data_IF_927741536673
#
_entry.id   IF_927741536673
#
_cell.length_a   1.000
_cell.length_b   1.000
_cell.length_c   1.000
_cell.angle_alpha   90.00
_cell.angle_beta   90.00
_cell.angle_gamma   90.00
#
_symmetry.space_group_name_H-M   'P 1'
#
loop_
_entity.id
_entity.type
_entity.pdbx_description
1 polymer ?
#
# COMPACT_ATOMS: atom_id res chain seq x y z
N UNK A 1 -7.62 -2.73 -14.23
CA UNK A 1 -7.29 -3.85 -13.92
C UNK A 1 -5.98 -4.55 -13.67
N UNK A 2 -5.27 -4.62 -12.57
CA UNK A 2 -4.12 -5.64 -12.42
C UNK A 2 -3.94 -6.25 -11.27
N UNK A 3 -3.95 -7.58 -12.14
CA UNK A 3 -3.84 -9.21 -10.74
C UNK A 3 -2.92 -9.44 -10.34
N UNK A 4 -2.51 -9.15 -9.24
CA UNK A 4 -1.86 -10.43 -8.89
C UNK A 4 -1.64 -11.91 -8.77
N UNK A 5 -0.10 -12.66 -8.70
CA UNK A 5 -0.13 -14.02 -9.02
C UNK A 5 0.28 -14.37 -7.31
N UNK A 6 -0.05 -15.37 -6.73
CA UNK A 6 0.31 -15.96 -5.64
C UNK A 6 1.29 -17.37 -5.83
N UNK A 7 2.13 -17.69 -4.29
CA UNK A 7 2.80 -18.87 -4.61
C UNK A 7 2.03 -20.04 -5.17
N UNK A 8 1.10 -20.65 -5.47
CA UNK A 8 0.67 -21.52 -5.66
C UNK A 8 0.35 -21.31 -7.08
N UNK A 9 0.12 -20.29 -8.06
CA UNK A 9 0.39 -20.32 -9.17
C UNK A 9 1.39 -19.57 -10.13
N UNK A 10 2.65 -19.64 -9.39
CA UNK A 10 3.70 -18.79 -9.94
C UNK A 10 4.44 -19.29 -10.75
N UNK A 11 4.55 -20.80 -10.48
CA UNK A 11 4.91 -21.61 -11.92
C UNK A 11 4.35 -21.49 -13.10
N UNK A 12 3.18 -21.81 -13.25
CA UNK A 12 2.49 -21.50 -13.90
C UNK A 12 1.95 -19.94 -14.35
N UNK A 13 2.16 -19.42 -13.82
CA UNK A 13 2.53 -17.62 -14.94
C UNK A 13 4.14 -17.34 -15.50
N UNK A 14 4.90 -17.83 -14.90
CA UNK A 14 6.25 -18.26 -15.23
C UNK A 14 6.40 -19.23 -16.51
N UNK A 15 5.64 -20.05 -16.71
CA UNK A 15 5.30 -21.42 -17.64
C UNK A 15 4.37 -20.62 -18.64
N UNK A 16 3.93 -19.89 -18.72
CA UNK A 16 3.17 -19.18 -19.64
C UNK A 16 3.41 -18.00 -20.02
N UNK A 17 4.73 -17.44 -19.71
CA UNK A 17 6.15 -16.54 -20.01
C UNK A 17 5.43 -15.33 -19.45
N UNK A 18 4.21 -15.30 -18.57
CA UNK A 18 3.79 -13.45 -18.24
C UNK A 18 4.63 -13.04 -17.36
N UNK A 19 4.70 -11.48 -17.50
CA UNK A 19 6.02 -10.72 -17.16
C UNK A 19 4.90 -9.48 -16.45
N UNK A 20 4.91 -8.66 -15.18
CA UNK A 20 4.45 -7.87 -14.89
C UNK A 20 4.45 -6.35 -15.71
N UNK A 21 3.11 -6.10 -15.96
CA UNK A 21 2.73 -5.05 -17.11
C UNK A 21 2.19 -5.41 -18.31
N UNK A 22 2.38 -6.95 -18.55
CA UNK A 22 1.61 -7.67 -19.86
C UNK A 22 0.37 -7.63 -19.90
N UNK A 23 0.02 -6.96 -21.32
CA UNK A 23 -1.40 -7.06 -21.12
C UNK A 23 -2.45 -8.67 -21.67
N UNK A 24 -3.19 -8.72 -20.81
CA UNK A 24 -4.10 -10.21 -21.02
C UNK A 24 -4.79 -10.25 -22.36
N UNK A 25 -4.29 -10.91 -23.39
CA UNK A 25 -4.95 -11.06 -24.41
C UNK A 25 -6.38 -11.22 -24.57
N UNK A 26 -7.48 -10.95 -25.16
CA UNK A 26 -8.41 -10.36 -25.66
C UNK A 26 -9.31 -9.70 -24.03
N UNK A 27 -8.75 -9.17 -23.80
CA UNK A 27 -9.15 -7.98 -22.51
C UNK A 27 -9.37 -6.33 -23.18
N UNK A 28 -9.01 -6.12 -24.19
CA UNK A 28 -9.04 -4.62 -24.97
C UNK A 28 -7.67 -3.93 -23.62
N UNK A 29 -6.84 -4.54 -23.47
CA UNK A 29 -5.97 -3.84 -22.90
C UNK A 29 -6.25 -3.72 -20.85
N UNK A 30 -7.71 -4.09 -20.57
CA UNK A 30 -8.53 -3.86 -19.29
C UNK A 30 -7.11 -4.25 -18.41
N UNK A 31 -7.18 -5.70 -18.69
CA UNK A 31 -6.42 -6.70 -17.47
C UNK A 31 -4.91 -6.63 -17.78
N UNK A 32 -4.10 -6.70 -17.13
CA UNK A 32 -2.49 -6.78 -17.54
C UNK A 32 -1.90 -7.75 -15.88
N UNK A 33 -1.28 -8.59 -16.12
CA UNK A 33 -0.54 -8.80 -15.09
C UNK A 33 0.34 -7.83 -14.11
N UNK A 34 -0.02 -8.52 -13.09
CA UNK A 34 0.91 -7.69 -11.72
C UNK A 34 1.83 -7.97 -11.32
N UNK A 35 2.25 -8.04 -9.86
CA UNK A 35 3.21 -9.17 -9.15
C UNK A 35 3.09 -9.87 -8.67
N UNK A 36 4.54 -10.45 -8.26
CA UNK A 36 4.15 -11.57 -7.45
C UNK A 36 3.99 -11.41 -5.94
N UNK A 37 2.58 -12.17 -5.11
CA UNK A 37 1.90 -11.52 -4.38
C UNK A 37 2.34 -12.73 -3.56
N UNK A 38 3.39 -12.30 -1.63
CA UNK A 38 3.89 -12.65 -0.85
C UNK A 38 3.16 -12.25 0.60
N UNK A 39 2.58 -12.87 1.59
CA UNK A 39 2.36 -12.78 2.92
C UNK A 39 3.40 -13.08 3.77
N UNK A 40 4.09 -12.16 4.30
CA UNK A 40 5.48 -12.57 5.08
C UNK A 40 4.78 -11.86 6.51
N UNK A 41 3.73 -11.95 7.18
CA UNK A 41 3.56 -11.84 8.52
C UNK A 41 1.50 -11.71 8.55
N UNK A 42 0.99 -11.16 9.42
CA UNK A 42 -0.25 -11.20 9.91
C UNK A 42 -0.70 -9.75 10.08
N UNK A 43 -1.76 -9.52 10.84
CA UNK A 43 -2.28 -8.34 11.25
C UNK A 43 -2.17 -7.41 12.69
N UNK A 44 -2.18 -6.76 12.83
CA UNK A 44 -2.54 -5.72 14.28
C UNK A 44 -3.71 -6.33 15.01
N UNK A 45 -5.08 -6.43 14.83
CA UNK A 45 -5.83 -6.78 15.32
C UNK A 45 -5.78 -8.28 15.73
N UNK A 46 -5.01 -9.53 15.07
CA UNK A 46 -5.05 -10.36 15.61
C UNK A 46 -3.57 -10.97 16.26
N UNK A 47 -2.84 -9.91 16.48
CA UNK A 47 -1.54 -9.71 17.18
C UNK A 47 -0.75 -10.68 16.39
N UNK A 48 -0.81 -11.05 15.13
CA UNK A 48 0.48 -11.70 14.23
C UNK A 48 1.45 -10.78 13.28
N UNK A 49 1.14 -9.49 13.30
CA UNK A 49 1.99 -8.66 12.91
C UNK A 49 3.36 -8.92 13.54
N UNK A 50 4.16 -9.13 12.14
CA UNK A 50 5.41 -9.28 13.31
C UNK A 50 6.50 -8.35 13.53
N UNK A 51 6.49 -7.94 14.90
CA UNK A 51 7.19 -7.10 15.84
C UNK A 51 8.63 -7.40 16.16
N UNK A 52 9.56 -6.31 16.45
CA UNK A 52 10.48 -6.37 17.16
C UNK A 52 10.66 -6.48 18.37
N UNK A 53 9.09 -5.84 19.05
CA UNK A 53 9.05 -5.74 20.62
C UNK A 53 7.58 -6.91 20.73
N UNK A 54 7.86 -7.37 22.15
CA UNK A 54 6.64 -8.62 22.20
C UNK A 54 4.99 -7.51 22.29
N UNK A 55 4.11 -8.36 22.08
CA UNK A 55 2.87 -7.27 22.55
C UNK A 55 2.57 -7.15 23.45
N UNK A 56 1.71 -6.40 24.12
CA UNK A 56 1.69 -6.33 25.75
C UNK A 56 1.37 -7.26 26.07
N UNK A 57 2.04 -7.83 26.92
CA UNK A 57 1.38 -8.92 28.14
C UNK A 57 1.71 -10.74 27.41
N UNK A 58 2.08 -10.62 26.27
CA UNK A 58 2.24 -11.72 25.58
C UNK A 58 4.23 -12.18 25.78
N UNK A 59 4.18 -13.31 26.27
CA UNK A 59 5.37 -13.54 26.30
C UNK A 59 5.43 -15.28 26.08
N UNK A 60 6.60 -15.77 25.54
CA UNK A 60 7.10 -17.16 24.62
C UNK A 60 7.00 -17.00 22.91
N UNK A 61 6.91 -17.71 22.75
CA UNK A 61 7.30 -18.28 20.81
C UNK A 61 6.87 -16.93 19.79
N UNK A 62 5.47 -16.78 19.95
CA UNK A 62 4.74 -15.75 19.11
C UNK A 62 4.05 -14.47 19.84
N UNK A 63 5.13 -14.07 21.15
CA UNK A 63 4.98 -13.11 21.57
C UNK A 63 5.16 -11.73 20.54
N UNK A 64 6.21 -11.69 19.71
CA UNK A 64 6.03 -10.46 18.59
C UNK A 64 5.40 -10.68 17.01
N UNK A 65 4.23 -11.36 17.35
CA UNK A 65 3.56 -12.21 16.09
C UNK A 65 4.30 -13.65 15.68
N UNK A 66 4.28 -13.32 14.13
CA UNK A 66 4.28 -14.23 13.36
C UNK A 66 4.91 -14.20 12.14
N UNK A 67 5.69 -14.97 11.30
CA UNK A 67 6.48 -14.73 9.62
C UNK A 67 6.02 -16.27 9.31
N UNK A 68 4.93 -15.83 8.31
CA UNK A 68 4.44 -16.79 7.43
C UNK A 68 5.21 -17.70 6.32
N UNK A 69 6.41 -16.73 6.29
CA UNK A 69 7.72 -17.75 5.70
C UNK A 69 8.89 -17.49 6.23
N UNK A 70 9.93 -18.59 6.40
CA UNK A 70 11.11 -18.19 5.89
C UNK A 70 11.84 -17.43 4.91
N UNK A 71 13.01 -16.15 5.71
CA UNK A 71 13.60 -15.69 4.90
C UNK A 71 13.95 -16.30 3.81
N UNK A 72 14.94 -17.55 3.73
CA UNK A 72 15.11 -18.40 2.42
C UNK A 72 14.14 -18.68 1.83
N UNK A 73 12.94 -18.88 1.93
CA UNK A 73 12.07 -18.88 1.23
C UNK A 73 11.35 -17.70 0.58
N UNK A 74 11.57 -17.04 1.55
CA UNK A 74 11.14 -15.50 0.45
C UNK A 74 11.94 -14.93 -0.32
N UNK A 75 13.53 -14.88 -0.29
CA UNK A 75 14.59 -14.77 -0.79
C UNK A 75 14.39 -15.65 -2.34
N UNK A 76 14.17 -16.75 -2.08
CA UNK A 76 14.35 -18.12 -2.99
C UNK A 76 13.21 -17.61 -4.34
N UNK A 77 11.29 -17.14 -3.60
CA UNK A 77 10.22 -16.99 -4.23
C UNK A 77 10.73 -16.02 -4.91
N UNK A 78 11.80 -14.25 -4.40
CA UNK A 78 11.71 -13.41 -4.78
C UNK A 78 12.42 -13.54 -6.05
N UNK A 79 13.38 -14.12 -5.73
CA UNK A 79 14.35 -14.55 -7.02
C UNK A 79 13.58 -15.31 -7.92
N UNK A 80 13.51 -15.98 -7.55
CA UNK A 80 12.26 -17.05 -9.00
C UNK A 80 11.59 -16.39 -9.63
N UNK A 81 10.50 -15.05 -8.94
CA UNK A 81 9.65 -14.52 -9.37
C UNK A 81 10.60 -13.25 -10.35
N UNK A 82 11.09 -12.73 -9.92
CA UNK A 82 12.44 -11.82 -10.61
C UNK A 82 13.17 -12.20 -11.47
N UNK A 83 13.39 -13.37 -11.37
CA UNK A 83 14.56 -13.89 -13.09
C UNK A 83 13.12 -14.29 -14.12
N UNK A 84 12.16 -14.37 -13.84
CA UNK A 84 10.61 -14.60 -14.50
C UNK A 84 10.83 -13.42 -15.43
N UNK A 85 10.80 -11.80 -15.34
CA UNK A 85 10.23 -10.75 -14.89
C UNK A 85 8.75 -10.18 -14.43
N UNK A 86 9.04 -10.78 -13.37
CA UNK A 86 7.71 -10.84 -12.24
C UNK A 86 8.00 -10.07 -10.81
N UNK A 87 8.00 -8.79 -10.95
CA UNK A 87 8.29 -7.48 -9.95
C UNK A 87 7.68 -8.23 -8.62
N UNK A 88 7.73 -8.54 -7.37
CA UNK A 88 7.36 -9.02 -6.22
C UNK A 88 6.59 -7.20 -5.25
N UNK A 89 5.40 -8.35 -4.53
CA UNK A 89 4.52 -7.84 -3.96
C UNK A 89 4.08 -8.08 -2.45
N UNK A 90 5.31 -7.33 -1.46
CA UNK A 90 5.45 -8.51 -0.38
C UNK A 90 4.56 -7.53 1.04
N UNK A 91 3.90 -8.40 1.28
CA UNK A 91 2.82 -7.32 2.61
C UNK A 91 3.98 -7.98 4.00
N UNK A 92 4.32 -6.83 4.31
CA UNK A 92 4.47 -6.61 5.69
C UNK A 92 3.65 -5.57 6.81
N UNK A 93 3.44 -5.67 7.82
CA UNK A 93 2.66 -4.88 8.72
C UNK A 93 3.21 -4.44 10.16
N UNK A 94 4.08 -5.42 10.66
CA UNK A 94 4.93 -5.44 11.43
C UNK A 94 6.27 -4.80 11.32
N UNK A 95 7.00 -3.84 12.26
CA UNK A 95 8.29 -3.52 11.66
C UNK A 95 9.48 -4.37 11.67
N UNK A 96 9.60 -5.40 12.39
CA UNK A 96 10.50 -6.71 12.29
C UNK A 96 10.02 -7.35 10.77
N UNK A 97 9.11 -7.72 10.32
CA UNK A 97 8.53 -7.36 8.97
C UNK A 97 8.60 -6.99 7.82
N UNK A 98 8.42 -5.31 8.27
CA UNK A 98 9.01 -4.98 7.09
C UNK A 98 10.50 -4.54 7.02
N UNK A 99 11.24 -4.74 7.76
CA UNK A 99 12.50 -5.20 8.14
C UNK A 99 12.99 -6.54 7.54
N UNK A 100 12.75 -7.42 7.36
CA UNK A 100 12.71 -8.51 6.71
C UNK A 100 12.26 -8.43 5.37
N UNK A 101 11.34 -7.88 4.89
CA UNK A 101 11.10 -7.33 3.70
C UNK A 101 12.45 -6.62 2.82
N UNK A 102 12.64 -5.63 3.02
CA UNK A 102 13.26 -4.10 2.74
C UNK A 102 14.69 -5.33 2.67
N UNK A 103 15.40 -6.38 3.54
CA UNK A 103 16.29 -6.87 3.56
C UNK A 103 16.18 -8.07 2.56
N UNK A 104 15.03 -8.72 2.11
CA UNK A 104 14.78 -9.52 0.61
C UNK A 104 15.46 -8.54 -0.43
N UNK A 105 14.29 -7.45 -0.69
CA UNK A 105 14.33 -6.71 -1.65
C UNK A 105 16.37 -6.18 -1.92
N UNK A 106 16.62 -6.04 -1.15
CA UNK A 106 18.32 -5.84 -1.11
C UNK A 106 19.23 -6.80 -1.62
N UNK A 107 19.08 -7.69 -1.35
CA UNK A 107 19.50 -9.25 -1.26
C UNK A 107 19.30 -9.51 -2.81
N UNK A 108 17.97 -9.24 -2.75
CA UNK A 108 17.18 -9.64 -4.67
C UNK A 108 17.75 -8.81 -5.57
N UNK A 109 17.67 -7.34 -5.32
CA UNK A 109 17.93 -6.54 -6.16
C UNK A 109 16.83 -6.57 -7.34
N UNK A 110 15.54 -6.32 -7.00
CA UNK A 110 14.29 -7.21 -7.63
C UNK A 110 13.71 -5.21 -7.35
N UNK A 111 13.07 -5.17 -8.80
CA UNK A 111 11.72 -4.09 -8.41
C UNK A 111 10.65 -4.81 -7.12
N UNK A 112 9.24 -4.36 -6.80
CA UNK A 112 8.27 -4.20 -6.06
C UNK A 112 7.74 -3.40 -5.52
N UNK A 113 6.60 -3.48 -4.34
CA UNK A 113 6.04 -3.12 -3.25
C UNK A 113 6.06 -3.40 -2.35
N UNK A 114 5.91 -2.90 -0.90
CA UNK A 114 5.63 -3.35 0.69
C UNK A 114 4.31 -2.99 0.74
N UNK A 115 3.21 -3.86 0.88
CA UNK A 115 1.90 -3.89 1.19
C UNK A 115 1.77 -3.22 2.82
N UNK A 116 1.02 -2.81 2.82
CA UNK A 116 0.36 -1.79 4.24
C UNK A 116 1.35 -1.31 5.00
N UNK A 117 3.16 -1.40 4.64
CA UNK A 117 4.18 -0.49 5.64
C UNK A 117 3.84 -0.24 6.62
N UNK A 118 2.83 -1.02 7.99
CA UNK A 118 1.72 0.16 8.89
C UNK A 118 2.39 0.13 9.69
N UNK A 119 3.68 -0.22 10.24
CA UNK A 119 4.75 0.13 11.66
C UNK A 119 5.98 -0.16 10.90
N UNK A 120 6.95 0.79 11.14
CA UNK A 120 8.01 1.18 10.50
C UNK A 120 9.25 0.87 11.91
N UNK A 121 10.35 0.49 11.63
CA UNK A 121 11.46 1.35 12.21
C UNK A 121 12.10 2.65 11.53
N UNK A 122 12.37 3.67 12.30
CA UNK A 122 13.13 4.95 11.51
C UNK A 122 14.02 4.43 10.74
N UNK A 123 14.81 3.47 11.00
CA UNK A 123 16.14 3.52 10.25
C UNK A 123 15.46 2.90 9.09
N UNK A 124 14.79 2.05 9.17
CA UNK A 124 14.22 1.12 7.48
C UNK A 124 13.53 2.07 6.78
N UNK A 125 13.32 3.53 7.13
CA UNK A 125 12.28 4.44 6.27
C UNK A 125 12.97 4.76 4.76
N UNK A 126 14.37 5.51 4.92
CA UNK A 126 15.33 5.49 4.06
C UNK A 126 15.64 4.48 2.97
N UNK A 127 15.77 3.11 3.44
CA UNK A 127 15.38 2.01 2.76
C UNK A 127 14.94 1.47 1.60
N UNK A 128 13.54 2.44 1.98
CA UNK A 128 12.51 2.19 0.72
C UNK A 128 13.15 3.14 -0.82
N UNK A 129 13.45 4.28 -0.57
CA UNK A 129 13.69 5.27 -1.56
C UNK A 129 15.56 4.69 -1.92
N UNK A 130 16.39 4.28 -1.11
CA UNK A 130 17.53 3.81 -2.01
C UNK A 130 17.33 2.14 -2.57
N UNK A 131 16.63 1.31 -2.16
CA UNK A 131 16.14 0.51 -2.77
C UNK A 131 15.28 0.54 -3.69
N UNK A 132 14.70 1.39 -4.57
CA UNK A 132 13.40 2.05 -5.37
C UNK A 132 12.15 1.35 -4.73
N UNK A 133 11.21 0.74 -3.59
CA UNK A 133 10.59 0.08 -3.54
C UNK A 133 9.50 1.33 -2.79
N UNK A 134 8.77 0.36 -3.70
CA UNK A 134 7.00 1.67 -3.41
C UNK A 134 6.68 0.75 -2.20
N UNK A 135 6.19 2.28 -1.33
CA UNK A 135 5.18 1.45 -0.08
C UNK A 135 3.98 1.91 -0.80
N UNK A 136 3.03 0.37 -0.82
CA UNK A 136 1.72 0.72 -0.94
C UNK A 136 0.46 0.27 0.61
N UNK A 137 0.30 1.58 0.79
CA UNK A 137 -0.15 2.18 1.78
C UNK A 137 -2.48 2.39 1.88
N UNK A 138 -2.74 2.03 2.88
CA UNK A 138 -3.93 2.54 2.52
C UNK A 138 -4.31 3.20 4.53
N UNK A 139 -4.23 4.35 3.73
CA UNK A 139 -4.75 5.33 4.98
C UNK A 139 -5.84 5.25 5.95
N UNK A 140 -6.88 4.77 5.47
CA UNK A 140 -8.30 4.49 5.90
C UNK A 140 -8.23 3.74 6.95
N UNK A 141 -7.00 2.33 6.47
CA UNK A 141 -6.78 1.30 8.12
C UNK A 141 -6.13 2.05 9.12
N UNK A 142 -5.65 3.15 9.49
CA UNK A 142 -4.43 4.25 9.99
C UNK A 142 -6.05 4.48 11.11
N UNK A 143 -7.31 4.75 10.69
CA UNK A 143 -8.49 5.27 11.23
C UNK A 143 -9.21 4.23 12.09
N UNK A 144 -8.99 3.14 11.56
CA UNK A 144 -9.71 1.74 12.44
C UNK A 144 -8.91 0.70 13.11
N UNK A 145 -7.86 1.20 12.57
CA UNK A 145 -6.70 0.75 13.82
C UNK A 145 -6.26 1.52 14.77
N UNK A 146 -6.71 2.34 14.82
CA UNK A 146 -5.79 3.29 15.72
C UNK A 146 -6.24 3.21 17.24
N UNK A 147 -7.29 3.23 17.77
CA UNK A 147 -7.81 2.32 18.63
C UNK A 147 -6.82 1.02 19.50
N UNK A 148 -7.08 0.09 18.96
CA UNK A 148 -5.96 -0.82 18.43
C UNK A 148 -4.73 -1.07 18.64
N UNK A 149 -4.24 -0.08 18.17
CA UNK A 149 -2.97 0.37 17.97
C UNK A 149 -2.14 0.97 19.35
N UNK A 150 -3.25 2.18 19.63
CA UNK A 150 -2.51 2.90 21.08
C UNK A 150 -2.64 1.91 22.00
N UNK A 151 -3.51 0.44 22.22
CA UNK A 151 -3.61 -0.57 23.22
C UNK A 151 -2.23 -1.55 22.77
N UNK A 152 -1.98 -2.28 21.17
CA UNK A 152 -1.27 -3.26 20.91
C UNK A 152 0.20 -2.92 20.85
N UNK A 153 0.37 -1.32 19.80
CA UNK A 153 1.59 -0.80 19.99
C UNK A 153 1.76 0.61 20.97
N UNK A 154 1.32 0.20 21.96
CA UNK A 154 1.52 1.47 23.18
C UNK A 154 2.80 1.66 23.14
N UNK A 155 3.70 3.14 23.11
CA UNK A 155 5.09 3.75 22.91
C UNK A 155 5.61 3.64 21.91
N UNK A 156 5.04 2.93 20.37
CA UNK A 156 5.60 3.30 19.30
C UNK A 156 4.22 3.46 18.35
N UNK A 157 3.44 3.95 18.34
CA UNK A 157 2.14 4.45 17.82
C UNK A 157 2.68 6.06 16.70
N UNK A 158 4.02 6.37 17.25
CA UNK A 158 4.52 7.60 16.70
C UNK A 158 5.14 6.83 15.12
N UNK A 159 5.88 5.84 15.19
CA UNK A 159 6.08 5.13 13.89
C UNK A 159 4.87 4.09 12.62
N UNK A 160 3.67 4.28 13.49
CA UNK A 160 2.59 4.12 12.86
C UNK A 160 1.84 5.08 11.65
N UNK A 161 1.84 4.20 10.01
CA UNK A 161 1.08 5.01 9.23
C UNK A 161 2.33 6.00 8.78
N UNK A 162 3.70 5.96 9.01
CA UNK A 162 4.35 7.31 8.67
C UNK A 162 4.73 7.94 7.61
N UNK A 163 3.48 8.21 6.83
CA UNK A 163 3.59 9.16 5.22
C UNK A 163 4.18 10.25 5.43
N UNK A 164 4.05 11.24 5.97
CA UNK A 164 4.50 12.31 6.00
C UNK A 164 6.44 12.09 5.99
N UNK A 165 6.94 11.44 6.86
CA UNK A 165 8.24 11.09 7.16
C UNK A 165 8.51 10.02 6.05
N UNK A 166 7.53 9.34 5.08
CA UNK A 166 8.08 8.78 4.19
C UNK A 166 8.10 9.22 2.68
N UNK A 167 7.64 10.69 2.95
CA UNK A 167 7.89 11.50 1.38
C UNK A 167 9.07 12.15 1.76
N UNK A 168 8.83 12.47 2.94
CA UNK A 168 10.27 13.39 3.30
C UNK A 168 11.85 12.33 2.70
N UNK A 169 11.10 11.58 3.24
CA UNK A 169 12.95 10.25 2.85
C UNK A 169 12.58 10.29 1.40
N UNK A 170 11.84 10.80 0.50
CA UNK A 170 12.06 10.48 -0.93
C UNK A 170 11.17 9.22 -1.10
N UNK A 171 10.27 8.21 -0.41
CA UNK A 171 10.10 7.19 -0.77
C UNK A 171 8.42 7.52 -1.92
N UNK A 172 8.41 6.21 -2.33
CA UNK A 172 6.84 6.60 -3.54
C UNK A 172 6.00 5.93 -2.97
N UNK A 173 4.81 6.55 -2.20
CA UNK A 173 3.36 6.26 -1.98
C UNK A 173 2.80 5.89 -3.27
N UNK A 174 1.80 4.30 -3.24
CA UNK A 174 0.95 4.30 -4.06
C UNK A 174 -0.37 3.81 -2.64
N UNK A 175 -1.34 4.33 -2.78
CA UNK A 175 -2.55 4.62 -2.13
C UNK A 175 -3.71 4.04 -2.25
N UNK A 176 -4.14 3.00 -1.88
CA UNK A 176 -5.10 1.77 -1.92
C UNK A 176 -6.19 1.39 -0.96
N UNK A 177 -7.58 0.50 -1.20
CA UNK A 177 -8.27 0.80 0.15
C UNK A 177 -8.58 -0.86 0.77
N UNK A 178 -7.38 -1.84 0.06
CA UNK A 178 -7.17 -3.10 0.06
C UNK A 178 -9.12 -4.24 0.36
N UNK A 179 -9.94 -3.26 -0.25
CA UNK A 179 -10.94 -3.55 -0.41
C UNK A 179 -11.68 -5.15 -0.27
N UNK A 180 -12.01 -5.78 0.68
CA UNK A 180 -13.05 -5.10 1.47
C UNK A 180 -12.74 -4.26 2.62
N UNK A 181 -11.68 -4.35 3.35
CA UNK A 181 -11.08 -4.20 4.48
C UNK A 181 -11.72 -2.25 4.56
N UNK A 182 -11.10 -1.77 3.81
CA UNK A 182 -12.26 -0.60 3.35
C UNK A 182 -12.52 0.07 2.78
N UNK A 183 -13.26 1.17 2.24
CA UNK A 183 -14.42 1.42 0.97
C UNK A 183 -13.63 1.50 -0.06
N UNK A 184 -13.96 0.80 -1.24
CA UNK A 184 -12.84 1.28 -2.20
C UNK A 184 -13.00 2.33 -2.99
N UNK A 185 -13.58 3.32 -2.48
CA UNK A 185 -13.66 4.89 -3.03
C UNK A 185 -12.75 5.82 -2.43
N UNK A 186 -11.75 5.58 -3.52
CA UNK A 186 -9.74 6.37 -2.98
C UNK A 186 -10.51 7.69 -2.44
N UNK A 187 -11.15 8.09 -2.13
CA UNK A 187 -11.57 9.80 -1.60
C UNK A 187 -11.46 9.45 0.02
N UNK A 188 -11.80 8.53 0.53
CA UNK A 188 -11.58 7.89 2.01
C UNK A 188 -9.89 7.73 2.48
N UNK A 189 -9.42 7.21 1.77
CA UNK A 189 -8.02 7.06 1.61
C UNK A 189 -7.59 8.70 1.37
N UNK A 190 -7.89 9.41 0.61
CA UNK A 190 -6.89 10.75 0.48
C UNK A 190 -7.56 11.11 1.85
N UNK A 191 -9.06 11.84 2.04
CA UNK A 191 -9.10 12.28 3.62
C UNK A 191 -8.81 11.77 4.55
N UNK A 192 -8.49 10.37 4.90
CA UNK A 192 -7.47 10.12 5.89
C UNK A 192 -6.19 10.46 6.20
N UNK A 193 -5.50 10.10 4.96
CA UNK A 193 -3.77 10.99 4.87
C UNK A 193 -3.89 12.00 5.49
N UNK A 194 -4.69 13.02 4.60
CA UNK A 194 -4.57 14.38 4.88
C UNK A 194 -5.19 14.26 5.83
N UNK A 195 -6.56 14.20 6.92
CA UNK A 195 -6.52 15.12 7.70
C UNK A 195 -6.14 13.90 9.22
N UNK A 196 -5.81 12.56 8.95
CA UNK A 196 -5.64 11.81 10.12
C UNK A 196 -6.93 11.67 11.00
N UNK A 197 -8.34 12.09 10.64
CA UNK A 197 -9.39 11.58 11.30
C UNK A 197 -10.61 10.89 10.74
N UNK A 198 -11.66 10.64 11.15
CA UNK A 198 -12.63 9.65 9.87
C UNK A 198 -13.49 10.20 10.97
N UNK A 199 -13.06 10.72 12.22
CA UNK A 199 -15.09 11.39 13.05
C UNK A 199 -14.76 12.66 13.86
N UNK A 200 -15.27 12.95 14.95
CA UNK A 200 -15.04 14.10 15.37
C UNK A 200 -13.62 14.26 16.54
N UNK A 201 -12.85 13.31 17.02
CA UNK A 201 -11.83 13.11 17.64
C UNK A 201 -10.76 14.15 16.93
N UNK A 202 -9.69 14.36 17.68
CA UNK A 202 -8.67 14.80 17.39
C UNK A 202 -7.77 13.90 16.23
N UNK A 203 -7.19 14.19 15.15
CA UNK A 203 -6.20 13.60 14.48
C UNK A 203 -5.24 12.93 15.11
N UNK A 204 -5.11 11.62 14.40
CA UNK A 204 -4.08 10.53 15.13
C UNK A 204 -2.71 11.18 14.37
N UNK A 205 -1.83 11.74 15.35
CA UNK A 205 -0.65 11.62 14.74
C UNK A 205 -0.77 12.55 13.44
N UNK A 206 -1.11 14.26 13.81
CA UNK A 206 -0.99 15.09 13.17
C UNK A 206 0.21 14.88 11.85
N UNK A 207 1.41 15.23 12.66
CA UNK A 207 2.11 15.11 11.85
C UNK A 207 2.61 14.46 10.48
N UNK A 208 1.80 13.20 10.31
CA UNK A 208 1.94 12.31 9.64
C UNK A 208 0.68 12.65 8.67
N UNK A 209 0.34 13.83 8.47
CA UNK A 209 -0.82 14.24 7.29
C UNK A 209 0.37 14.29 6.33
N UNK A 210 -0.09 14.48 5.02
CA UNK A 210 0.35 14.67 3.67
C UNK A 210 -0.37 15.81 3.49
N UNK A 211 0.07 16.84 2.29
CA UNK A 211 -0.90 17.06 1.38
C UNK A 211 -1.77 16.64 0.76
N UNK A 212 -2.95 17.18 0.38
CA UNK A 212 -3.69 16.79 -0.82
C UNK A 212 -3.19 16.40 -1.88
N UNK A 213 -2.62 17.51 -2.26
CA UNK A 213 -1.51 17.08 -3.80
C UNK A 213 -0.87 16.12 -3.88
N UNK A 214 0.08 15.22 -2.35
CA UNK A 214 0.56 13.98 -2.78
C UNK A 214 -0.30 12.78 -2.43
N UNK A 215 -1.59 13.16 -1.59
CA UNK A 215 -2.35 12.37 -1.70
C UNK A 215 -3.22 11.40 -2.61
N UNK A 216 -3.27 12.64 -3.65
CA UNK A 216 -4.07 12.78 -5.19
C UNK A 216 -2.81 11.69 -6.23
N UNK A 217 -1.52 12.35 -5.91
CA UNK A 217 -0.41 11.88 -6.64
C UNK A 217 -0.13 10.09 -6.45
N UNK A 218 -0.44 10.07 -4.93
CA UNK A 218 -0.09 8.51 -4.54
C UNK A 218 -1.52 7.84 -4.49
N UNK A 219 -2.45 8.54 -5.47
CA UNK A 219 -4.07 7.87 -5.55
C UNK A 219 -3.81 7.29 -7.17
N UNK A 220 -3.21 8.31 -7.60
CA UNK A 220 -3.01 7.79 -9.38
C UNK A 220 -2.15 7.56 -10.62
N UNK A 221 -2.11 6.45 -11.30
CA UNK A 221 -1.04 5.99 -12.08
C UNK A 221 -0.23 7.32 -12.91
N UNK A 222 -1.20 8.09 -13.26
CA UNK A 222 0.07 9.23 -14.28
C UNK A 222 -1.00 10.60 -14.17
N UNK A 223 -0.45 11.44 -14.79
CA UNK A 223 -1.21 13.15 -14.43
C UNK A 223 -1.26 13.41 -15.90
N UNK A 224 -2.48 14.40 -15.67
CA UNK A 224 -2.70 14.44 -17.21
C UNK A 224 -1.80 15.30 -17.63
N UNK A 225 -1.27 14.75 -18.62
CA UNK A 225 -0.27 15.39 -20.25
C UNK A 225 -0.70 15.13 -21.48
N UNK A 226 -0.26 15.60 -22.50
CA UNK A 226 -0.42 15.62 -23.78
C UNK A 226 0.53 14.37 -24.12
N UNK A 227 -0.58 12.95 -24.56
CA UNK A 227 -0.15 11.69 -25.01
C UNK A 227 0.16 10.53 -24.03
N UNK A 228 -0.95 10.85 -22.67
CA UNK A 228 -0.99 10.38 -21.39
C UNK A 228 -2.09 9.63 -22.05
N UNK A 229 -3.00 8.84 -21.50
CA UNK A 229 -3.79 7.80 -21.91
C UNK A 229 -5.14 8.39 -20.53
N UNK A 230 -5.93 9.01 -21.56
CA UNK A 230 -7.34 9.57 -20.89
C UNK A 230 -8.09 8.81 -20.53
N UNK A 231 -7.66 8.44 -18.66
CA UNK A 231 -8.34 7.62 -17.57
C UNK A 231 -8.34 8.81 -16.45
N UNK A 232 -9.47 9.47 -16.54
CA UNK A 232 -10.51 11.17 -15.84
C UNK A 232 -11.05 10.77 -14.77
N UNK A 233 -10.73 11.38 -13.93
CA UNK A 233 -12.21 11.89 -12.65
C UNK A 233 -12.27 13.44 -12.99
N UNK A 234 -13.50 13.47 -13.04
CA UNK A 234 -14.21 15.30 -13.19
C UNK A 234 -14.91 14.45 -11.59
N UNK A 235 -14.90 15.81 -10.70
CA UNK A 235 -15.25 16.29 -9.51
C UNK A 235 -15.65 17.61 -9.53
N UNK A 236 -16.74 17.78 -8.47
CA UNK A 236 -17.53 19.11 -8.77
C UNK A 236 -17.09 20.05 -7.71
N UNK A 237 -16.08 19.63 -6.61
CA UNK A 237 -15.02 20.52 -5.74
C UNK A 237 -13.70 20.10 -5.93
N UNK A 238 -12.83 21.50 -6.37
CA UNK A 238 -11.41 21.19 -5.91
C UNK A 238 -11.25 20.64 -4.79
N UNK A 239 -10.43 19.24 -4.96
CA UNK A 239 -9.53 18.73 -3.94
C UNK A 239 -8.67 18.94 -3.39
N UNK A 240 -7.80 20.01 -3.82
CA UNK A 240 -6.96 20.50 -3.29
C UNK A 240 -7.53 21.56 -1.90
N UNK A 241 -8.37 21.80 -2.02
CA UNK A 241 -8.79 22.96 -1.25
C UNK A 241 -10.54 23.07 -0.52
N UNK A 242 -11.01 21.06 -0.23
CA UNK A 242 -11.97 21.02 -0.18
C UNK A 242 -11.24 20.07 1.43
N UNK A 243 -12.89 20.81 2.16
CA UNK A 243 -12.56 19.77 3.71
C UNK A 243 -12.90 18.49 3.58
N UNK A 244 -12.45 18.29 4.79
CA UNK A 244 -12.73 15.97 5.16
C UNK A 244 -13.87 15.93 4.67
N UNK A 245 -14.97 16.45 4.72
CA UNK A 245 -16.19 15.58 5.07
C UNK A 245 -16.43 16.18 3.14
N UNK A 246 -16.09 16.94 2.50
CA UNK A 246 -16.11 17.01 0.93
C UNK A 246 -15.44 15.89 0.72
N UNK A 247 -13.87 16.12 1.00
CA UNK A 247 -13.37 14.44 0.16
C UNK A 247 -14.29 13.50 0.49
N UNK A 248 -14.33 13.00 1.93
CA UNK A 248 -15.05 12.16 1.84
C UNK A 248 -16.45 11.65 1.25
N UNK A 249 -17.09 12.81 0.72
CA UNK A 249 -17.72 12.71 -0.09
C UNK A 249 -18.34 13.23 -1.26
N UNK A 250 -16.94 13.21 -1.44
CA UNK A 250 -16.48 14.07 -3.37
C UNK A 250 -17.32 13.70 -4.17
N UNK A 251 -18.78 15.06 -4.83
CA UNK A 251 -19.57 14.05 -5.90
C UNK A 251 -18.85 14.08 -7.32
N UNK A 252 -18.45 12.97 -7.69
CA UNK A 252 -18.00 12.91 -9.22
C UNK A 252 -19.05 12.97 -10.08
N UNK A 253 -18.72 14.13 -10.94
CA UNK A 253 -19.28 14.08 -11.92
C UNK A 253 -19.37 13.45 -13.10
N UNK A 254 -17.93 13.01 -13.49
CA UNK A 254 -17.89 12.23 -14.37
C UNK A 254 -16.63 11.28 -14.14
N UNK A 255 -16.39 10.10 -14.52
CA UNK A 255 -15.28 8.92 -15.05
C UNK A 255 -15.24 8.71 -16.45
N UNK A 256 -13.64 8.79 -17.17
CA UNK A 256 -13.22 7.83 -18.28
C UNK A 256 -12.39 7.43 -18.43
N UNK A 257 -12.39 5.91 -18.83
CA UNK A 257 -11.09 5.06 -19.23
C UNK A 257 -10.68 4.91 -20.63
N UNK A 258 -10.02 5.60 -20.85
CA UNK A 258 -9.36 5.73 -22.17
C UNK A 258 -10.10 6.57 -23.16
N UNK A 259 -10.63 7.70 -22.56
CA UNK A 259 -11.57 8.65 -23.30
C UNK A 259 -13.15 8.19 -23.12
N UNK A 260 -13.29 7.22 -22.99
CA UNK A 260 -14.83 6.71 -22.85
C UNK A 260 -15.37 6.88 -21.56
N UNK A 261 -16.21 7.41 -21.53
CA UNK A 261 -17.15 7.79 -20.44
C UNK A 261 -17.60 6.30 -19.71
N UNK A 262 -17.80 5.90 -18.51
CA UNK A 262 -17.36 5.03 -17.37
C UNK A 262 -18.39 5.20 -16.39
N UNK A 263 -18.79 6.93 -16.13
CA UNK A 263 -19.75 7.30 -15.47
C UNK A 263 -19.95 8.73 -15.81
N UNK A 264 -21.28 9.33 -16.22
CA UNK A 264 -21.58 10.52 -16.36
C UNK A 264 -22.89 11.14 -15.99
N UNK A 265 -22.36 12.45 -15.44
CA UNK A 265 -23.52 12.47 -14.68
C UNK A 265 -23.44 14.44 -14.95
N UNK A 266 -22.67 14.59 -15.82
CA UNK A 266 -22.41 16.26 -16.10
C UNK A 266 -23.85 16.69 -17.08
#
# INVERSE_FOLDING_TARGET
>A
VEFSVYTENLDRAIETGLRTGDVIASTEGLLRMGNYKLISDGSLNTRTAFCHDPYPGLTGKNARGMLNTSYDDLVALMSKASSAGINCSIHAIGDDANTFALNAFEEVGCEGTIEHAQLLAWEDIERFAELGVTASVQPEHAMDDRDVADVLWAGRTDRCFPFATMLEAGVKLSMGSDAPVAPLDPWFAIASAVERTSDSREPWHPEQRIEPQAAIDASVRTRIAVGQRADLCVVDIDPLYASVEELRTMPVAATLLGGRFTHNAL
#
